data_IF_015186597427
#
_entry.id   IF_015186597427
#
_cell.length_a   1.000
_cell.length_b   1.000
_cell.length_c   1.000
_cell.angle_alpha   90.00
_cell.angle_beta   90.00
_cell.angle_gamma   90.00
#
_symmetry.space_group_name_H-M   'P 1'
#
loop_
_entity.id
_entity.type
_entity.pdbx_description
1 polymer ?
#
# COMPACT_ATOMS: atom_id res chain seq x y z
N UNK A 1 -29.58 60.93 3.96
CA UNK A 1 -30.73 60.39 3.39
C UNK A 1 -31.06 58.87 5.39
N UNK A 2 -31.83 59.83 6.10
CA UNK A 2 -33.45 59.29 6.23
C UNK A 2 -33.64 57.67 6.36
N UNK A 3 -34.66 57.31 7.57
CA UNK A 3 -34.92 57.63 8.70
C UNK A 3 -35.13 56.73 9.98
N UNK A 4 -34.62 56.82 10.88
CA UNK A 4 -36.02 56.92 12.27
C UNK A 4 -37.09 55.24 12.18
N UNK A 5 -36.22 55.03 13.92
CA UNK A 5 -37.94 54.95 14.67
C UNK A 5 -37.13 54.33 15.76
N UNK A 6 -37.23 54.64 16.58
CA UNK A 6 -38.18 55.06 18.35
C UNK A 6 -38.35 53.34 18.52
N UNK A 7 -38.70 52.74 19.50
CA UNK A 7 -39.10 52.85 21.27
C UNK A 7 -38.79 52.39 21.78
N UNK A 8 -38.68 53.64 23.83
CA UNK A 8 -39.17 52.53 25.15
C UNK A 8 -39.96 52.21 25.29
N UNK A 9 -39.54 50.96 26.50
CA UNK A 9 -40.09 50.74 27.64
C UNK A 9 -39.31 50.33 28.46
N UNK A 10 -39.43 50.95 29.77
CA UNK A 10 -39.10 50.42 30.97
C UNK A 10 -40.13 49.33 31.81
N UNK A 11 -39.32 48.15 32.07
CA UNK A 11 -40.08 47.56 33.15
C UNK A 11 -39.14 46.80 34.34
N UNK A 12 -39.35 47.14 35.53
CA UNK A 12 -38.62 46.93 36.51
C UNK A 12 -39.03 46.03 37.87
N UNK A 13 -37.64 44.90 37.63
CA UNK A 13 -37.63 43.72 38.70
C UNK A 13 -37.83 42.53 38.29
N UNK A 14 -37.69 41.25 39.03
CA UNK A 14 -36.69 41.14 40.48
C UNK A 14 -35.76 40.48 39.95
N UNK A 15 -34.90 40.33 40.91
CA UNK A 15 -33.47 39.33 41.92
C UNK A 15 -33.79 38.35 40.95
N UNK A 16 -32.78 37.65 40.07
CA UNK A 16 -31.47 36.60 39.73
C UNK A 16 -30.70 36.15 40.23
N UNK A 17 -30.01 35.55 41.36
CA UNK A 17 -29.70 34.67 41.44
C UNK A 17 -28.33 34.31 40.51
N UNK A 18 -27.14 34.87 40.89
CA UNK A 18 -25.83 34.66 40.22
C UNK A 18 -25.20 33.28 40.81
N UNK A 19 -25.75 32.18 39.75
CA UNK A 19 -24.88 30.92 39.92
C UNK A 19 -23.62 30.90 38.99
N UNK A 20 -22.66 31.20 39.14
CA UNK A 20 -21.53 30.93 39.25
C UNK A 20 -21.10 29.05 38.86
N UNK A 21 -21.64 28.52 37.43
CA UNK A 21 -21.49 27.32 37.73
C UNK A 21 -20.00 26.66 37.60
N UNK A 22 -19.87 26.71 38.68
CA UNK A 22 -18.24 26.05 39.11
C UNK A 22 -18.66 24.51 38.43
N UNK A 23 -17.56 24.91 37.01
CA UNK A 23 -17.14 23.71 36.30
C UNK A 23 -16.51 22.65 37.13
N UNK A 24 -17.14 21.52 37.52
CA UNK A 24 -16.65 20.41 38.55
C UNK A 24 -15.17 19.96 37.46
N UNK A 25 -14.04 20.22 37.86
CA UNK A 25 -12.68 19.27 38.47
C UNK A 25 -13.15 18.48 38.93
N UNK A 26 -13.28 17.27 38.54
CA UNK A 26 -13.36 15.87 39.56
C UNK A 26 -12.00 16.26 39.79
N UNK A 27 -11.70 15.22 40.99
CA UNK A 27 -10.66 15.74 41.51
C UNK A 27 -9.45 14.27 40.78
N UNK A 28 -8.71 14.99 40.29
CA UNK A 28 -7.61 13.86 39.48
C UNK A 28 -7.28 12.70 40.27
N UNK A 29 -7.53 11.32 39.55
CA UNK A 29 -7.07 10.43 40.53
C UNK A 29 -5.85 9.99 40.59
N UNK A 30 -5.36 9.42 41.87
CA UNK A 30 -3.77 9.33 42.20
C UNK A 30 -3.29 8.59 40.89
N UNK A 31 -3.92 7.61 40.37
CA UNK A 31 -3.47 6.84 38.48
C UNK A 31 -2.95 7.73 37.59
N UNK A 32 -3.89 8.82 37.92
CA UNK A 32 -4.00 10.04 36.68
C UNK A 32 -2.80 10.10 36.81
N UNK A 33 -2.40 11.03 37.94
CA UNK A 33 -1.54 11.89 38.39
C UNK A 33 -0.05 10.94 38.45
N UNK A 34 -0.17 9.77 38.30
CA UNK A 34 1.32 8.76 38.09
C UNK A 34 1.17 8.47 36.86
N UNK A 35 0.57 8.35 36.11
CA UNK A 35 0.63 8.31 34.42
C UNK A 35 1.25 9.43 34.04
N UNK A 36 0.28 10.25 34.36
CA UNK A 36 1.22 11.86 33.79
C UNK A 36 2.80 12.12 34.37
N UNK A 37 3.19 11.61 35.16
CA UNK A 37 4.52 11.44 35.63
C UNK A 37 5.30 10.80 34.76
N UNK A 38 5.00 9.17 34.96
CA UNK A 38 5.61 8.42 34.25
C UNK A 38 5.41 8.68 32.68
N UNK A 39 4.83 9.46 32.09
CA UNK A 39 4.75 9.62 30.69
C UNK A 39 5.33 11.12 30.60
N UNK A 40 5.70 11.68 31.57
CA UNK A 40 6.04 13.07 31.36
C UNK A 40 7.48 12.88 31.34
N UNK A 41 8.21 11.63 32.26
CA UNK A 41 9.76 11.31 32.36
C UNK A 41 10.03 10.80 31.02
N UNK A 42 9.12 10.15 29.68
CA UNK A 42 9.80 9.52 28.32
C UNK A 42 9.30 10.54 27.63
N UNK A 43 8.70 11.32 27.71
CA UNK A 43 8.31 12.37 27.02
C UNK A 43 9.10 13.67 26.24
N UNK A 44 10.36 13.77 26.32
CA UNK A 44 11.48 14.45 26.03
C UNK A 44 12.49 13.42 24.65
N UNK A 45 11.92 12.01 25.27
CA UNK A 45 12.52 11.13 24.16
C UNK A 45 11.65 10.31 22.94
N UNK A 46 10.63 10.76 23.59
CA UNK A 46 9.44 10.41 22.91
C UNK A 46 9.33 11.23 21.65
N UNK A 47 9.14 12.49 21.69
CA UNK A 47 9.39 13.48 21.19
C UNK A 47 10.52 13.55 19.99
N UNK A 48 11.79 13.57 20.75
CA UNK A 48 12.83 13.47 19.64
C UNK A 48 13.11 11.94 18.52
N UNK A 49 12.45 11.03 19.09
CA UNK A 49 12.09 9.43 18.33
C UNK A 49 10.84 9.95 17.02
N UNK A 50 9.88 10.45 17.59
CA UNK A 50 8.49 11.13 16.57
C UNK A 50 9.17 12.05 15.82
N UNK A 51 10.03 12.74 16.14
CA UNK A 51 10.33 13.91 15.00
C UNK A 51 11.28 13.45 14.08
N UNK A 52 10.82 13.05 12.78
CA UNK A 52 11.17 12.67 11.55
C UNK A 52 11.72 14.14 10.47
N UNK A 53 11.44 15.39 11.01
CA UNK A 53 12.05 16.11 10.39
C UNK A 53 10.55 17.01 9.67
N UNK A 54 9.71 16.50 9.59
CA UNK A 54 8.11 16.96 9.04
C UNK A 54 7.72 17.84 9.83
N UNK A 55 7.44 19.28 9.39
CA UNK A 55 6.54 20.57 9.48
C UNK A 55 5.61 19.58 10.72
N UNK A 56 5.50 20.09 12.26
CA UNK A 56 4.49 20.00 13.05
C UNK A 56 4.52 18.62 13.50
N UNK A 57 5.40 17.58 13.19
CA UNK A 57 5.70 16.32 14.52
C UNK A 57 6.08 16.88 15.72
N UNK A 58 6.67 17.46 16.37
CA UNK A 58 6.36 18.12 17.59
C UNK A 58 5.33 18.12 17.91
N UNK A 59 4.38 18.82 17.40
CA UNK A 59 3.08 19.54 17.70
C UNK A 59 2.30 17.61 17.81
N UNK A 60 2.16 17.14 16.80
CA UNK A 60 1.50 15.74 16.66
C UNK A 60 1.85 14.69 18.13
N UNK A 61 3.58 14.80 18.15
CA UNK A 61 3.84 14.16 19.77
C UNK A 61 3.27 14.32 20.39
N UNK A 62 2.94 15.71 20.90
CA UNK A 62 2.21 15.95 22.06
C UNK A 62 1.04 15.43 22.05
N UNK A 63 0.28 15.29 21.34
CA UNK A 63 -1.45 15.34 21.03
C UNK A 63 -1.18 13.48 21.30
N UNK A 64 -0.76 12.85 20.98
CA UNK A 64 -0.06 11.52 20.50
C UNK A 64 0.29 11.35 22.53
N UNK A 65 1.37 11.87 23.23
CA UNK A 65 1.27 12.29 24.72
C UNK A 65 0.26 12.38 25.22
N UNK A 66 -0.53 13.16 25.21
CA UNK A 66 -2.12 13.30 25.39
C UNK A 66 -3.46 12.18 25.99
N UNK A 67 -3.09 11.54 24.66
CA UNK A 67 -3.57 10.33 24.28
C UNK A 67 -3.58 9.23 24.95
N UNK A 68 -1.89 8.53 25.51
CA UNK A 68 -1.26 8.09 25.70
C UNK A 68 -1.59 8.37 27.33
N UNK A 69 -1.34 9.15 28.15
CA UNK A 69 -1.83 9.51 29.30
C UNK A 69 -2.89 9.31 29.67
N UNK A 70 -3.80 9.25 29.02
CA UNK A 70 -5.38 9.16 29.52
C UNK A 70 -5.50 7.45 29.09
N UNK A 71 -4.86 7.02 28.56
CA UNK A 71 -5.01 5.41 28.75
C UNK A 71 -4.24 4.93 29.90
N UNK A 72 -3.13 5.19 29.92
CA UNK A 72 -2.13 4.95 30.94
C UNK A 72 -2.88 5.30 32.16
N UNK A 73 -3.77 6.12 32.51
CA UNK A 73 -4.13 6.10 33.74
C UNK A 73 -5.39 5.48 33.49
N UNK A 74 -6.08 4.64 33.24
CA UNK A 74 -7.05 4.09 33.05
C UNK A 74 -6.22 2.48 33.61
N UNK A 75 -4.81 2.39 32.99
CA UNK A 75 -4.08 1.17 33.39
C UNK A 75 -3.36 1.18 34.66
N UNK A 76 -3.27 2.28 35.07
CA UNK A 76 -2.49 2.50 36.50
C UNK A 76 -3.67 2.50 37.53
N UNK A 77 -4.93 2.68 36.83
CA UNK A 77 -6.27 2.08 38.01
C UNK A 77 -5.75 0.94 38.45
N UNK A 78 -6.07 0.03 37.54
CA UNK A 78 -5.80 -1.28 37.89
C UNK A 78 -4.44 -2.23 38.04
N UNK A 79 -4.02 -1.26 38.10
CA UNK A 79 -1.88 -1.79 38.30
C UNK A 79 -1.41 -1.04 38.80
N UNK A 80 -0.93 -1.32 40.23
CA UNK A 80 -0.32 -1.12 40.89
C UNK A 80 0.98 -0.73 40.42
N UNK A 81 1.71 -0.17 38.78
CA UNK A 81 2.53 -0.21 38.16
C UNK A 81 3.43 1.06 39.01
N UNK A 82 4.90 0.99 39.06
CA UNK A 82 5.60 2.05 39.36
C UNK A 82 6.12 3.20 37.68
N UNK A 83 5.76 2.00 36.84
CA UNK A 83 6.47 2.89 35.66
C UNK A 83 5.47 2.24 34.27
N UNK A 84 5.74 2.42 33.00
CA UNK A 84 5.04 2.09 31.72
C UNK A 84 5.96 1.31 30.64
N UNK A 85 7.29 1.01 31.31
CA UNK A 85 7.98 0.00 30.26
C UNK A 85 7.60 -1.31 30.38
N UNK A 86 6.98 -1.91 31.17
CA UNK A 86 5.89 -3.10 31.10
C UNK A 86 4.66 -2.64 30.59
N UNK A 87 4.24 -3.61 30.10
CA UNK A 87 2.25 -3.34 29.83
C UNK A 87 2.09 -5.00 29.92
N UNK A 88 1.23 -5.15 31.18
CA UNK A 88 0.17 -6.82 30.62
C UNK A 88 -0.86 -6.30 29.80
N UNK A 89 -0.57 -7.16 28.75
CA UNK A 89 -1.76 -7.17 27.62
C UNK A 89 -3.17 -6.67 27.99
N UNK A 90 -3.81 -8.08 29.05
CA UNK A 90 -4.70 -8.19 29.56
C UNK A 90 -5.61 -7.05 30.00
N UNK A 91 -4.64 -6.07 30.90
CA UNK A 91 -4.90 -5.12 31.54
C UNK A 91 -5.02 -4.00 30.24
N UNK A 92 -3.81 -3.75 29.67
CA UNK A 92 -4.25 -2.78 28.65
C UNK A 92 -5.01 -2.70 27.78
N UNK A 93 -5.82 -3.81 27.50
CA UNK A 93 -6.58 -3.74 26.68
C UNK A 93 -8.21 -3.66 27.68
N UNK A 94 -8.16 -4.08 28.46
CA UNK A 94 -9.59 -3.68 29.44
C UNK A 94 -8.85 -1.82 29.69
N UNK A 95 -7.88 -1.53 29.26
CA UNK A 95 -7.69 -0.11 29.93
C UNK A 95 -8.17 0.68 28.76
N UNK A 96 -7.68 0.24 27.78
CA UNK A 96 -7.88 0.99 26.02
C UNK A 96 -9.51 0.74 26.15
N UNK A 97 -10.38 -0.69 25.74
CA UNK A 97 -12.10 -0.49 26.19
C UNK A 97 -12.87 0.54 27.01
N UNK A 98 -11.86 0.75 28.20
CA UNK A 98 -12.73 1.82 28.78
C UNK A 98 -12.23 3.13 28.71
N UNK A 99 -11.34 3.52 27.66
CA UNK A 99 -10.88 4.70 27.48
C UNK A 99 -12.43 5.20 26.18
N UNK A 100 -11.96 4.06 25.54
CA UNK A 100 -12.84 4.28 23.67
C UNK A 100 -14.28 4.13 24.29
N UNK A 101 -14.64 3.33 25.44
CA UNK A 101 -16.17 3.66 25.85
C UNK A 101 -16.32 4.96 26.33
N UNK A 102 -15.77 5.87 26.89
CA UNK A 102 -15.62 7.27 27.42
C UNK A 102 -15.24 8.13 26.19
N UNK A 103 -14.62 8.02 24.77
CA UNK A 103 -15.05 8.53 23.47
C UNK A 103 -15.92 8.06 22.90
N UNK A 104 -16.70 7.15 23.03
CA UNK A 104 -17.70 6.40 22.15
C UNK A 104 -18.49 7.49 21.24
N UNK A 105 -18.28 8.89 21.03
CA UNK A 105 -19.10 9.70 20.08
C UNK A 105 -18.21 10.47 18.99
N UNK A 106 -16.96 9.66 19.04
CA UNK A 106 -15.91 10.12 18.16
C UNK A 106 -15.18 9.20 17.38
N UNK A 107 -15.51 7.90 16.29
CA UNK A 107 -15.12 7.21 15.87
C UNK A 107 -13.12 7.58 15.44
N UNK A 108 -13.00 8.07 14.82
CA UNK A 108 -11.76 9.14 14.58
C UNK A 108 -11.16 9.11 15.60
N UNK A 109 -11.33 9.72 16.96
CA UNK A 109 -10.64 9.64 18.13
C UNK A 109 -10.03 8.24 18.67
N UNK A 110 -11.13 7.46 18.54
CA UNK A 110 -10.55 5.75 18.89
C UNK A 110 -9.41 5.21 18.44
N UNK A 111 -9.52 5.33 17.07
CA UNK A 111 -8.21 5.00 16.41
C UNK A 111 -7.22 5.98 16.17
N UNK A 112 -7.17 7.20 16.50
CA UNK A 112 -5.72 7.76 17.05
C UNK A 112 -5.70 7.77 18.33
N UNK A 113 -6.40 7.37 19.48
CA UNK A 113 -5.86 6.99 20.79
C UNK A 113 -5.05 5.51 21.10
N UNK A 114 -5.72 4.36 19.85
CA UNK A 114 -5.17 2.85 19.97
C UNK A 114 -3.70 3.56 19.10
N UNK A 115 -3.64 4.02 17.67
CA UNK A 115 -2.24 4.49 17.17
C UNK A 115 -1.70 4.58 17.93
N UNK A 116 -1.72 6.06 18.58
CA UNK A 116 -0.88 7.19 20.04
C UNK A 116 -0.04 5.90 20.59
N UNK A 117 -0.86 5.03 21.24
CA UNK A 117 -0.57 3.44 22.53
C UNK A 117 0.38 2.64 21.63
N UNK A 118 0.01 2.37 20.24
CA UNK A 118 0.65 1.49 19.51
C UNK A 118 2.27 2.18 19.39
N UNK A 119 2.32 3.32 18.55
CA UNK A 119 3.46 4.67 18.55
C UNK A 119 4.67 4.39 19.70
N UNK A 120 3.75 3.89 21.23
CA UNK A 120 4.48 4.65 21.88
C UNK A 120 5.08 3.10 22.73
N UNK A 121 4.14 1.53 21.60
CA UNK A 121 5.40 0.68 22.21
C UNK A 121 6.33 0.29 21.38
N UNK A 122 6.01 0.97 20.40
CA UNK A 122 7.15 0.65 19.01
C UNK A 122 8.83 1.93 19.83
N UNK A 123 8.32 2.60 20.02
CA UNK A 123 9.24 3.93 21.03
C UNK A 123 9.98 2.89 21.83
N UNK A 124 9.10 1.85 23.11
CA UNK A 124 9.78 1.28 24.03
C UNK A 124 11.07 0.36 23.28
N UNK A 125 10.23 -0.18 22.40
CA UNK A 125 11.33 -1.26 21.89
C UNK A 125 12.39 -1.03 21.11
N UNK A 126 12.13 0.45 20.25
CA UNK A 126 12.83 0.38 18.81
C UNK A 126 14.43 1.41 19.79
N UNK A 127 13.98 1.76 21.36
CA UNK A 127 14.71 2.30 21.85
C UNK A 127 15.14 1.47 23.09
N UNK A 128 15.46 0.23 23.12
CA UNK A 128 15.38 -0.75 24.33
C UNK A 128 14.93 -0.16 25.70
N UNK A 129 14.05 0.34 25.69
CA UNK A 129 12.96 0.79 27.14
C UNK A 129 11.82 -0.22 27.67
N UNK A 130 11.37 -1.36 26.78
CA UNK A 130 10.79 -2.06 27.11
C UNK A 130 11.69 -2.77 28.63
N UNK A 131 10.90 -2.91 29.33
CA UNK A 131 11.46 -3.99 30.17
C UNK A 131 10.51 -5.14 30.69
N UNK A 132 9.55 -5.96 30.22
CA UNK A 132 8.65 -6.71 30.02
C UNK A 132 9.72 -8.25 29.11
N UNK A 133 9.77 -9.30 29.29
CA UNK A 133 10.01 -10.65 28.62
C UNK A 133 9.39 -9.95 26.66
N UNK A 134 10.21 -10.56 25.52
CA UNK A 134 9.95 -10.52 24.27
C UNK A 134 8.64 -11.14 23.98
N UNK A 135 7.85 -12.10 24.88
CA UNK A 135 6.72 -12.28 24.29
C UNK A 135 5.63 -11.80 24.98
N UNK A 136 6.18 -11.48 25.68
CA UNK A 136 4.88 -9.57 26.23
C UNK A 136 4.63 -8.69 25.76
N UNK A 137 5.75 -8.28 24.82
CA UNK A 137 6.11 -7.62 23.69
C UNK A 137 5.30 -8.08 22.62
N UNK A 138 5.64 -9.31 21.94
CA UNK A 138 4.40 -9.90 20.79
C UNK A 138 2.71 -9.50 21.59
N UNK A 139 2.55 -10.02 22.18
CA UNK A 139 1.25 -10.01 22.84
C UNK A 139 0.38 -8.26 22.96
N UNK A 140 1.41 -7.63 23.72
CA UNK A 140 0.74 -6.21 23.50
C UNK A 140 1.00 -5.69 22.05
N UNK A 141 1.61 -5.74 21.31
CA UNK A 141 1.55 -4.95 19.92
C UNK A 141 0.99 -5.99 18.87
N UNK A 142 1.03 -7.39 19.20
CA UNK A 142 -0.71 -8.57 18.48
C UNK A 142 -1.83 -7.72 18.83
N UNK A 143 -1.85 -7.40 20.20
CA UNK A 143 -3.68 -6.80 20.52
C UNK A 143 -4.01 -5.18 19.91
N UNK A 144 -2.68 -4.54 20.07
CA UNK A 144 -2.51 -2.87 19.07
C UNK A 144 -3.09 -3.07 18.09
N UNK A 145 -1.99 -4.33 17.24
CA UNK A 145 -2.75 -4.27 16.03
C UNK A 145 -3.93 -5.05 15.94
N UNK A 146 -4.60 -5.90 16.32
CA UNK A 146 -5.94 -6.38 16.05
C UNK A 146 -7.12 -5.80 16.52
N UNK A 147 -6.76 -4.76 17.54
CA UNK A 147 -7.69 -3.53 17.51
C UNK A 147 -7.22 -2.46 16.75
N UNK A 148 -6.11 -1.74 15.59
CA UNK A 148 -6.08 -1.15 14.97
C UNK A 148 -6.72 -1.99 13.69
N UNK A 149 -7.26 -2.75 13.84
CA UNK A 149 -8.11 -3.53 12.45
C UNK A 149 -6.91 -3.97 11.65
N UNK A 150 -5.39 -4.07 11.76
CA UNK A 150 -4.69 -4.32 11.00
C UNK A 150 -4.82 -6.25 11.66
N UNK A 151 -5.87 -6.42 12.32
CA UNK A 151 -5.83 -8.37 12.57
C UNK A 151 -5.33 -8.95 10.90
N UNK A 152 -4.19 -9.84 10.96
CA UNK A 152 -4.08 -10.50 10.15
C UNK A 152 -5.29 -11.61 9.35
N UNK A 153 -6.64 -11.10 9.81
CA UNK A 153 -7.68 -11.84 9.74
C UNK A 153 -8.13 -11.54 8.41
N UNK A 154 -7.50 -9.97 7.80
CA UNK A 154 -7.81 -9.29 6.39
C UNK A 154 -7.22 -9.92 5.72
N UNK A 155 -6.46 -10.87 5.64
CA UNK A 155 -5.18 -11.42 4.63
C UNK A 155 -6.43 -12.40 3.84
N UNK A 156 -6.60 -12.15 2.65
CA UNK A 156 -7.35 -12.71 1.57
C UNK A 156 -6.43 -13.16 0.88
N UNK A 157 -5.18 -14.09 1.17
CA UNK A 157 -4.37 -14.84 0.58
C UNK A 157 -2.85 -15.39 1.91
N UNK A 158 -3.02 -16.55 1.98
CA UNK A 158 -2.00 -17.02 3.01
C UNK A 158 -0.80 -17.35 2.22
N UNK A 159 0.64 -16.61 2.72
CA UNK A 159 1.85 -16.05 2.39
C UNK A 159 2.33 -17.38 2.43
N UNK A 160 3.14 -18.19 2.01
CA UNK A 160 3.57 -19.56 2.26
C UNK A 160 5.22 -18.86 2.57
N UNK A 161 5.84 -19.63 3.56
CA UNK A 161 6.67 -19.95 4.26
C UNK A 161 7.83 -20.62 3.12
N UNK A 162 8.58 -19.58 2.89
CA UNK A 162 9.86 -20.10 1.84
C UNK A 162 11.23 -19.71 2.26
N UNK A 163 12.14 -20.35 2.62
CA UNK A 163 13.67 -19.75 2.41
C UNK A 163 14.08 -18.79 1.74
N UNK A 164 14.85 -17.65 2.10
CA UNK A 164 15.30 -16.85 1.27
C UNK A 164 16.12 -17.42 -0.16
N UNK A 165 17.07 -18.25 0.11
CA UNK A 165 17.64 -18.86 -0.70
C UNK A 165 17.11 -19.59 -1.82
N UNK A 166 15.45 -20.26 -1.56
CA UNK A 166 14.13 -20.78 -2.70
C UNK A 166 14.07 -19.51 -3.61
N UNK A 167 13.37 -18.22 -2.57
CA UNK A 167 12.73 -17.29 -2.74
C UNK A 167 13.95 -16.58 -3.97
N UNK A 168 15.21 -16.36 -3.43
CA UNK A 168 15.97 -16.02 -4.67
C UNK A 168 16.15 -16.30 -5.89
N UNK A 169 16.13 -17.80 -5.93
CA UNK A 169 16.37 -18.89 -7.05
C UNK A 169 14.64 -18.37 -7.67
N UNK A 170 14.42 -18.27 -7.42
CA UNK A 170 12.59 -18.01 -7.59
C UNK A 170 12.59 -16.99 -8.58
N UNK A 171 12.85 -15.99 -7.44
CA UNK A 171 12.86 -14.60 -8.32
C UNK A 171 14.08 -14.29 -9.32
N UNK A 172 15.15 -15.10 -9.38
CA UNK A 172 16.24 -15.24 -10.30
C UNK A 172 16.15 -15.50 -11.88
N UNK A 173 14.97 -16.66 -11.37
CA UNK A 173 14.61 -16.86 -12.80
C UNK A 173 13.38 -16.69 -13.69
N UNK A 174 12.94 -15.61 -12.74
CA UNK A 174 11.57 -15.07 -13.49
C UNK A 174 12.25 -14.27 -14.91
N UNK A 175 11.88 -14.67 -16.09
CA UNK A 175 11.56 -13.36 -17.02
C UNK A 175 11.73 -12.51 -17.16
N UNK A 176 10.95 -11.87 -16.14
CA UNK A 176 11.17 -10.42 -15.65
C UNK A 176 12.05 -9.38 -15.11
N UNK A 177 12.65 -10.55 -14.55
CA UNK A 177 13.96 -10.28 -13.84
C UNK A 177 15.41 -10.55 -14.73
N UNK A 178 15.30 -11.37 -15.36
CA UNK A 178 16.15 -11.58 -16.39
C UNK A 178 16.17 -10.06 -17.37
N UNK A 179 15.01 -10.09 -17.64
CA UNK A 179 14.80 -8.65 -18.62
C UNK A 179 14.88 -7.37 -18.03
N UNK A 180 14.64 -7.15 -16.81
CA UNK A 180 15.42 -5.93 -15.74
C UNK A 180 17.12 -6.11 -15.95
N UNK A 181 17.56 -6.91 -15.28
CA UNK A 181 18.75 -7.26 -15.12
C UNK A 181 19.20 -7.01 -16.24
N UNK A 182 19.20 -7.34 -17.59
CA UNK A 182 19.68 -7.28 -19.23
C UNK A 182 19.80 -5.59 -19.38
N UNK A 183 18.41 -4.89 -19.24
CA UNK A 183 18.36 -3.72 -19.09
C UNK A 183 18.98 -2.64 -18.31
N UNK A 184 19.57 -3.00 -16.76
CA UNK A 184 20.26 -2.24 -16.18
C UNK A 184 21.49 -2.45 -16.78
N UNK A 185 22.21 -3.40 -16.93
CA UNK A 185 23.03 -3.66 -18.15
C UNK A 185 23.01 -3.16 -18.69
N UNK A 186 22.34 -2.52 -19.70
CA UNK A 186 22.46 -1.94 -21.34
C UNK A 186 22.65 -0.51 -20.90
N UNK A 187 22.03 -0.24 -19.69
CA UNK A 187 22.17 1.20 -19.32
C UNK A 187 23.45 1.65 -18.59
N UNK A 188 24.14 0.91 -18.12
CA UNK A 188 26.11 1.19 -17.75
C UNK A 188 25.87 2.21 -16.94
N UNK A 189 26.35 2.91 -17.35
CA UNK A 189 27.26 4.46 -16.38
C UNK A 189 25.89 5.30 -16.18
N UNK A 190 25.08 5.47 -17.73
CA UNK A 190 24.15 6.33 -17.49
C UNK A 190 23.60 6.24 -19.24
N UNK A 191 22.49 6.62 -19.41
CA UNK A 191 21.69 6.87 -20.96
C UNK A 191 20.85 7.96 -21.15
N UNK A 192 20.99 8.58 -22.41
CA UNK A 192 20.78 10.09 -22.46
C UNK A 192 18.76 10.12 -22.29
N UNK A 193 18.40 10.85 -21.48
CA UNK A 193 16.80 11.02 -21.64
C UNK A 193 16.78 12.14 -22.28
N UNK A 194 14.95 12.67 -22.60
CA UNK A 194 14.26 13.74 -22.48
C UNK A 194 14.22 14.13 -21.68
N UNK A 195 13.69 15.31 -22.03
CA UNK A 195 13.21 16.15 -20.42
C UNK A 195 11.75 15.82 -20.03
N UNK A 196 11.29 14.77 -20.42
CA UNK A 196 10.17 13.89 -19.60
C UNK A 196 10.72 12.73 -18.74
N UNK A 197 12.12 12.44 -19.03
CA UNK A 197 12.82 11.42 -18.45
C UNK A 197 12.68 9.94 -19.57
N UNK A 198 12.12 9.75 -20.90
CA UNK A 198 11.75 8.81 -21.55
C UNK A 198 13.11 8.49 -22.18
N UNK A 199 13.30 7.55 -22.35
CA UNK A 199 14.75 7.42 -23.83
C UNK A 199 14.52 7.60 -24.87
N UNK A 200 15.79 8.42 -25.61
CA UNK A 200 15.45 8.76 -26.74
C UNK A 200 15.50 7.80 -27.98
N UNK A 201 14.78 8.33 -28.97
CA UNK A 201 14.44 7.60 -29.55
C UNK A 201 15.28 6.65 -30.84
N UNK A 202 16.51 7.20 -30.94
CA UNK A 202 17.47 6.06 -31.22
C UNK A 202 17.96 4.77 -30.37
N UNK A 203 17.80 5.03 -28.78
CA UNK A 203 17.99 4.33 -28.03
C UNK A 203 17.01 3.02 -27.52
N UNK A 204 15.36 3.53 -27.97
CA UNK A 204 14.49 2.63 -28.00
C UNK A 204 14.75 1.32 -28.66
N UNK A 205 14.95 1.00 -29.81
CA UNK A 205 15.80 -0.47 -30.16
C UNK A 205 15.88 -1.19 -29.25
N UNK A 206 17.35 -1.02 -28.69
CA UNK A 206 18.03 -1.19 -27.78
C UNK A 206 17.57 -1.93 -26.89
N UNK A 207 16.83 -0.96 -25.60
CA UNK A 207 16.22 -1.32 -24.56
C UNK A 207 14.54 -2.01 -25.04
N UNK A 208 14.23 -1.68 -25.94
CA UNK A 208 13.06 -3.15 -26.51
C UNK A 208 13.81 -4.61 -26.66
N UNK A 209 14.99 -4.62 -27.06
CA UNK A 209 15.54 -5.48 -27.21
C UNK A 209 15.89 -6.10 -25.75
N UNK A 210 16.38 -5.72 -24.87
CA UNK A 210 16.50 -5.52 -23.21
C UNK A 210 15.53 -6.90 -22.27
N UNK A 211 14.10 -6.24 -22.82
CA UNK A 211 12.79 -6.59 -22.39
C UNK A 211 12.46 -7.61 -23.59
N UNK A 212 12.97 -8.36 -24.62
CA UNK A 212 12.57 -9.09 -25.02
C UNK A 212 11.48 -8.64 -26.11
N UNK A 213 11.32 -7.74 -26.95
CA UNK A 213 10.35 -6.73 -27.51
C UNK A 213 11.09 -6.34 -28.78
N UNK A 214 10.62 -6.18 -30.43
CA UNK A 214 10.85 -5.81 -31.23
C UNK A 214 10.47 -4.23 -31.58
N UNK A 215 10.81 -2.83 -31.59
CA UNK A 215 10.10 -1.76 -31.47
C UNK A 215 11.19 -0.60 -31.89
N UNK A 216 11.56 0.18 -32.79
CA UNK A 216 12.23 0.99 -33.48
C UNK A 216 11.71 2.81 -32.80
N UNK A 217 12.39 3.61 -32.45
CA UNK A 217 12.53 4.67 -32.37
C UNK A 217 12.33 5.17 -33.55
N UNK A 218 11.38 6.51 -33.94
CA UNK A 218 11.14 7.18 -35.38
C UNK A 218 10.03 7.44 -35.18
N UNK A 219 9.74 8.51 -36.57
CA UNK A 219 8.62 9.17 -36.86
C UNK A 219 7.42 7.75 -37.05
N UNK A 220 6.16 8.13 -36.54
CA UNK A 220 5.25 7.34 -36.65
C UNK A 220 5.13 6.75 -38.13
N UNK A 221 5.15 5.90 -38.56
CA UNK A 221 5.12 5.42 -40.05
C UNK A 221 3.82 4.78 -40.35
N UNK A 222 2.67 5.75 -41.12
CA UNK A 222 1.15 5.46 -41.42
C UNK A 222 1.52 3.48 -41.35
N UNK A 223 0.60 3.21 -40.58
CA UNK A 223 -0.08 1.54 -40.80
C UNK A 223 -0.70 0.97 -42.18
N UNK A 224 0.20 1.15 -43.21
CA UNK A 224 -1.04 1.46 -44.47
C UNK A 224 -0.34 0.92 -45.65
N UNK A 225 1.40 0.82 -45.94
CA UNK A 225 1.76 1.10 -47.18
C UNK A 225 2.30 -0.46 -46.97
N UNK A 226 1.63 -1.48 -47.94
CA UNK A 226 2.62 -2.46 -48.34
C UNK A 226 3.65 -2.25 -49.07
N UNK A 227 4.99 -2.30 -48.30
CA UNK A 227 6.25 -2.08 -48.99
C UNK A 227 6.69 -3.71 -49.68
N UNK A 228 6.20 -3.23 -51.02
CA UNK A 228 6.27 -4.15 -51.95
C UNK A 228 8.00 -3.97 -52.60
N UNK A 229 7.86 -5.56 -51.64
CA UNK A 229 9.68 -5.65 -52.10
C UNK A 229 10.59 -6.59 -51.07
N UNK A 230 10.56 -7.87 -51.51
CA UNK A 230 11.72 -9.01 -50.95
C UNK A 230 10.86 -9.28 -49.61
N UNK A 231 10.13 -10.48 -49.98
CA UNK A 231 11.17 -12.25 -50.00
C UNK A 231 11.43 -12.85 -48.61
N UNK A 232 10.87 -12.18 -47.64
CA UNK A 232 11.46 -12.34 -46.22
C UNK A 232 10.04 -13.06 -45.12
N UNK A 233 9.78 -13.67 -44.62
CA UNK A 233 8.44 -13.83 -43.70
C UNK A 233 8.91 -12.94 -42.10
N UNK A 234 9.42 -11.96 -42.15
CA UNK A 234 9.58 -11.16 -41.23
C UNK A 234 8.79 -10.19 -40.73
N UNK A 235 7.68 -10.24 -39.54
CA UNK A 235 6.85 -9.13 -39.66
C UNK A 235 7.47 -7.85 -39.26
N UNK A 236 7.15 -6.73 -40.05
CA UNK A 236 7.78 -5.25 -39.81
C UNK A 236 7.91 -5.17 -38.29
N UNK A 237 9.19 -4.13 -38.11
CA UNK A 237 9.46 -3.92 -36.91
C UNK A 237 8.69 -2.74 -36.55
N UNK A 238 7.79 -2.67 -35.63
CA UNK A 238 6.78 -1.59 -35.19
C UNK A 238 7.65 -0.12 -35.00
N UNK A 239 7.40 0.98 -35.76
CA UNK A 239 7.94 2.45 -35.64
C UNK A 239 7.12 3.07 -34.21
N UNK A 240 7.68 3.25 -33.15
CA UNK A 240 7.16 4.32 -31.91
C UNK A 240 8.12 5.67 -31.73
N UNK A 241 7.06 6.64 -31.07
CA UNK A 241 7.58 7.98 -31.22
C UNK A 241 7.88 7.96 -29.72
N UNK A 242 7.50 7.54 -28.56
CA UNK A 242 8.07 7.50 -27.38
C UNK A 242 8.60 5.77 -26.91
N UNK A 243 9.38 5.91 -25.76
CA UNK A 243 9.20 4.26 -25.23
C UNK A 243 7.99 4.03 -24.70
N UNK A 244 7.07 5.03 -24.24
CA UNK A 244 5.18 4.94 -23.40
C UNK A 244 4.85 3.80 -24.21
N UNK A 245 5.61 4.51 -26.46
CA UNK A 245 4.32 3.27 -26.60
C UNK A 245 4.62 2.09 -26.77
N UNK A 246 5.58 1.55 -25.81
CA UNK A 246 5.99 0.21 -25.90
C UNK A 246 6.18 -0.04 -24.52
N UNK A 247 4.53 -0.81 -24.21
CA UNK A 247 3.97 -1.25 -23.04
C UNK A 247 5.27 -1.35 -21.75
N UNK A 248 5.36 -2.86 -22.12
CA UNK A 248 6.28 -3.77 -21.03
C UNK A 248 7.88 -2.57 -20.61
N UNK A 249 7.79 -2.06 -21.72
CA UNK A 249 9.39 -1.50 -21.15
C UNK A 249 9.44 0.26 -20.57
N UNK A 250 8.02 0.59 -20.82
CA UNK A 250 7.24 1.89 -20.48
C UNK A 250 7.12 0.89 -18.73
N UNK A 251 6.59 0.15 -18.44
CA UNK A 251 6.25 -0.57 -17.00
C UNK A 251 7.86 -0.64 -16.16
N UNK A 252 8.91 -1.63 -16.60
CA UNK A 252 9.64 -1.95 -16.69
C UNK A 252 10.58 -0.45 -16.08
N UNK A 253 10.96 0.66 -16.73
CA UNK A 253 11.54 1.70 -16.34
C UNK A 253 10.37 2.24 -15.56
N UNK A 254 9.57 2.22 -15.44
CA UNK A 254 8.63 3.43 -14.48
C UNK A 254 8.83 2.31 -13.20
N UNK A 255 9.01 0.69 -12.68
CA UNK A 255 9.35 0.14 -11.61
C UNK A 255 10.73 0.49 -10.94
N UNK A 256 11.60 0.59 -12.32
CA UNK A 256 13.36 0.83 -11.91
C UNK A 256 13.31 2.35 -11.74
N UNK A 257 12.38 3.39 -11.43
CA UNK A 257 12.24 4.78 -11.12
C UNK A 257 11.56 4.45 -9.62
N UNK A 258 10.39 4.37 -9.91
CA UNK A 258 10.23 4.41 -8.23
C UNK A 258 10.96 3.33 -7.33
N UNK A 259 11.49 2.15 -7.76
CA UNK A 259 12.41 1.68 -6.80
C UNK A 259 13.71 2.37 -6.54
N UNK A 260 13.95 3.44 -7.02
CA UNK A 260 15.35 3.91 -7.30
C UNK A 260 16.11 3.31 -7.61
N UNK A 261 16.07 2.43 -8.18
CA UNK A 261 17.37 1.36 -9.04
C UNK A 261 17.86 2.53 -10.33
N UNK A 262 17.08 3.14 -10.82
CA UNK A 262 17.71 4.44 -11.77
C UNK A 262 17.37 5.71 -11.15
N UNK A 263 18.18 6.69 -11.37
CA UNK A 263 17.99 8.07 -11.14
C UNK A 263 17.62 9.00 -12.32
N UNK A 264 16.48 9.09 -12.71
CA UNK A 264 16.05 10.22 -14.04
C UNK A 264 16.10 11.25 -13.98
N UNK A 265 17.12 11.99 -13.85
CA UNK A 265 17.91 13.59 -14.39
C UNK A 265 17.31 14.09 -15.76
N UNK A 266 17.32 15.49 -15.43
CA UNK A 266 16.87 15.94 -17.13
C UNK A 266 17.42 15.93 -17.93
N UNK A 267 18.83 15.34 -18.55
CA UNK A 267 19.34 14.72 -19.39
C UNK A 267 19.63 13.24 -19.42
N UNK A 268 19.56 12.26 -18.32
CA UNK A 268 20.28 11.06 -18.17
C UNK A 268 19.38 10.62 -17.13
N UNK A 269 19.30 9.40 -17.58
CA UNK A 269 19.07 8.33 -16.57
C UNK A 269 20.51 7.44 -15.77
N UNK A 270 20.54 7.25 -14.50
CA UNK A 270 21.85 6.49 -14.07
C UNK A 270 21.40 5.70 -13.00
N UNK A 271 22.12 4.62 -12.57
CA UNK A 271 22.32 3.38 -12.15
C UNK A 271 21.84 4.08 -10.29
N UNK A 272 21.68 3.72 -9.66
CA UNK A 272 21.97 3.92 -8.43
C UNK A 272 22.43 2.71 -7.24
N UNK A 273 23.24 3.13 -6.29
CA UNK A 273 23.90 2.09 -5.55
C UNK A 273 22.75 0.73 -5.52
N UNK A 274 21.59 1.08 -4.99
CA UNK A 274 20.69 -0.15 -5.08
C UNK A 274 20.49 -1.03 -6.40
N UNK A 275 20.86 -1.19 -7.61
CA UNK A 275 20.99 -1.73 -8.89
C UNK A 275 22.22 -2.85 -8.59
N UNK A 276 23.41 -2.20 -7.87
CA UNK A 276 24.44 -2.95 -7.50
C UNK A 276 24.00 -4.36 -6.44
N UNK A 277 22.79 -3.71 -5.67
CA UNK A 277 22.62 -4.60 -4.82
C UNK A 277 21.38 -6.24 -5.50
N UNK A 278 20.85 -5.23 -5.91
CA UNK A 278 20.04 -5.81 -7.09
C UNK A 278 20.49 -6.74 -7.88
N UNK A 279 21.71 -6.83 -8.49
CA UNK A 279 22.64 -7.37 -9.26
C UNK A 279 23.20 -8.41 -9.01
N UNK A 280 23.90 -8.06 -7.94
CA UNK A 280 25.07 -8.76 -7.05
C UNK A 280 25.59 -8.73 -5.33
N UNK A 281 24.14 -8.57 -4.71
CA UNK A 281 23.95 -8.25 -3.53
C UNK A 281 24.00 -9.45 -2.72
N UNK A 282 23.91 -10.31 -1.50
CA UNK A 282 24.00 -11.10 -0.64
C UNK A 282 22.48 -11.27 -1.06
N UNK A 283 22.10 -12.51 -0.07
CA UNK A 283 20.54 -13.52 -0.24
C UNK A 283 19.71 -12.25 0.35
N UNK A 284 19.97 -11.99 1.85
CA UNK A 284 18.78 -11.23 2.37
C UNK A 284 18.65 -10.09 1.41
N UNK A 285 19.72 -8.81 1.19
CA UNK A 285 19.28 -7.50 0.51
C UNK A 285 19.26 -7.58 -0.74
N UNK A 286 19.34 -8.27 -1.44
CA UNK A 286 19.13 -8.91 -3.11
C UNK A 286 17.66 -9.40 -3.25
N UNK A 287 17.31 -9.93 -2.28
CA UNK A 287 16.00 -10.45 -2.47
C UNK A 287 14.93 -9.25 -2.42
N UNK A 288 15.33 -8.50 -1.28
CA UNK A 288 14.61 -7.30 -0.64
C UNK A 288 14.21 -6.50 -2.26
N UNK A 289 15.60 -6.22 -2.98
CA UNK A 289 15.15 -5.42 -3.91
C UNK A 289 14.41 -6.03 -5.06
N UNK A 290 14.42 -7.26 -5.02
CA UNK A 290 14.26 -8.06 -6.47
C UNK A 290 12.32 -8.06 -5.92
N UNK A 291 12.22 -8.31 -4.70
CA UNK A 291 10.97 -8.31 -3.98
C UNK A 291 9.71 -6.39 -4.75
N UNK A 292 11.03 -5.66 -4.13
CA UNK A 292 10.19 -4.57 -4.10
C UNK A 292 10.20 -4.21 -5.30
N UNK A 293 10.99 -4.59 -6.44
CA UNK A 293 11.07 -3.97 -7.92
C UNK A 293 9.58 -5.04 -8.73
N UNK A 294 9.43 -6.13 -7.84
CA UNK A 294 7.85 -6.89 -8.59
C UNK A 294 7.04 -5.99 -8.03
N UNK A 295 7.15 -5.52 -6.76
CA UNK A 295 5.97 -5.06 -6.75
C UNK A 295 5.83 -3.26 -6.92
N UNK A 296 6.53 -2.84 -7.44
CA UNK A 296 6.41 -1.58 -8.24
C UNK A 296 6.04 -2.00 -9.61
N UNK A 297 6.79 -3.20 -10.24
CA UNK A 297 6.20 -3.30 -11.74
C UNK A 297 4.54 -3.64 -11.75
N UNK A 298 4.60 -4.65 -10.66
CA UNK A 298 2.70 -4.40 -10.55
C UNK A 298 1.92 -3.66 -10.38
N UNK A 299 2.40 -2.98 -9.29
CA UNK A 299 1.46 -1.37 -9.19
C UNK A 299 1.82 -0.65 -10.63
N UNK A 300 2.75 -0.49 -11.20
CA UNK A 300 3.18 0.08 -12.39
C UNK A 300 1.98 -0.40 -13.52
N UNK A 301 2.01 -2.05 -13.68
CA UNK A 301 1.29 -2.68 -14.46
C UNK A 301 -0.34 -2.45 -14.42
N UNK A 302 -0.88 -2.71 -12.84
CA UNK A 302 -2.39 -2.50 -12.89
C UNK A 302 -2.76 -1.38 -12.64
N UNK A 303 -2.45 -0.56 -11.94
CA UNK A 303 -2.32 0.65 -10.85
C UNK A 303 -1.92 1.92 -11.93
N UNK A 304 -1.88 1.94 -12.81
CA UNK A 304 -1.36 2.89 -13.46
C UNK A 304 -2.15 3.01 -15.06
N UNK A 305 -3.30 2.83 -14.59
CA UNK A 305 -4.69 3.08 -15.42
C UNK A 305 -4.85 4.65 -15.76
N UNK A 306 -5.35 4.67 -17.29
CA UNK A 306 -5.65 6.42 -17.43
C UNK A 306 -7.03 6.62 -16.99
N UNK A 307 -7.09 7.53 -15.92
CA UNK A 307 -8.54 7.83 -15.34
C UNK A 307 -9.46 9.03 -16.22
N UNK A 308 -9.05 8.78 -17.59
CA UNK A 308 -10.23 9.31 -18.53
C UNK A 308 -10.90 7.52 -18.89
N UNK A 309 -10.14 7.45 -18.47
CA UNK A 309 -10.64 5.85 -19.20
C UNK A 309 -11.52 4.57 -18.20
N UNK A 310 -12.64 5.03 -17.86
CA UNK A 310 -13.14 4.27 -16.95
C UNK A 310 -13.48 2.64 -17.01
N UNK A 311 -12.87 2.10 -17.78
CA UNK A 311 -12.96 1.00 -17.97
C UNK A 311 -11.58 0.16 -17.65
N UNK A 312 -10.72 1.13 -17.79
CA UNK A 312 -9.28 0.87 -17.32
C UNK A 312 -9.31 0.13 -15.72
N UNK A 313 -10.18 0.88 -15.02
CA UNK A 313 -10.09 0.82 -13.55
C UNK A 313 -11.10 -0.72 -13.66
N UNK A 314 -12.03 -1.18 -14.09
CA UNK A 314 -12.49 -2.37 -14.90
C UNK A 314 -11.72 -3.57 -14.84
N UNK A 315 -10.80 -3.13 -15.61
CA UNK A 315 -9.98 -4.12 -16.24
C UNK A 315 -8.78 -4.55 -15.11
N UNK A 316 -8.17 -3.51 -14.54
CA UNK A 316 -7.63 -3.32 -13.40
C UNK A 316 -7.86 -4.36 -12.10
N UNK A 317 -9.10 -3.82 -11.62
CA UNK A 317 -10.06 -4.89 -10.47
C UNK A 317 -10.06 -6.13 -11.17
N UNK A 318 -10.91 -6.03 -12.00
CA UNK A 318 -10.96 -7.91 -12.70
C UNK A 318 -9.33 -8.85 -12.51
N UNK A 319 -8.23 -7.94 -12.85
CA UNK A 319 -7.04 -8.79 -13.48
C UNK A 319 -6.36 -8.86 -11.53
N UNK A 320 -6.70 -7.90 -10.71
CA UNK A 320 -6.11 -8.27 -9.54
C UNK A 320 -7.28 -9.37 -9.00
N UNK A 321 -8.29 -9.24 -8.70
CA UNK A 321 -8.81 -10.18 -8.58
C UNK A 321 -8.68 -11.67 -8.44
N UNK A 322 -8.34 -11.74 -10.12
CA UNK A 322 -7.70 -13.01 -10.80
C UNK A 322 -6.97 -13.07 -9.73
N UNK A 323 -6.00 -12.32 -10.11
CA UNK A 323 -4.29 -12.29 -8.91
C UNK A 323 -4.33 -13.12 -7.67
N UNK A 324 -5.27 -12.31 -6.56
CA UNK A 324 -5.61 -12.73 -5.56
C UNK A 324 -6.02 -14.17 -5.10
N UNK A 325 -6.94 -14.40 -5.79
CA UNK A 325 -7.51 -15.62 -5.62
C UNK A 325 -6.48 -16.93 -5.90
N UNK A 326 -5.64 -16.67 -7.48
CA UNK A 326 -4.36 -16.92 -8.20
C UNK A 326 -3.43 -17.33 -6.88
N UNK A 327 -3.09 -16.67 -6.36
CA UNK A 327 -2.37 -16.63 -5.32
C UNK A 327 -2.68 -17.03 -4.12
N UNK A 328 -4.32 -17.84 -3.62
CA UNK A 328 -4.42 -18.60 -2.88
C UNK A 328 -4.48 -20.18 -3.05
N UNK A 329 -4.93 -20.95 -1.76
CA UNK A 329 -4.96 -22.58 -1.95
C UNK A 329 -5.23 -23.15 -3.05
N UNK A 330 -6.72 -22.63 -3.25
CA UNK A 330 -7.56 -22.81 -4.74
C UNK A 330 -7.67 -22.13 -5.52
N UNK A 331 -6.43 -21.98 -6.20
CA UNK A 331 -6.41 -21.23 -7.97
C UNK A 331 -7.34 -21.42 -8.33
N UNK A 332 -7.95 -20.05 -9.42
CA UNK A 332 -9.59 -20.48 -9.88
C UNK A 332 -9.35 -21.21 -11.22
N UNK A 333 -9.91 -21.93 -11.58
CA UNK A 333 -10.31 -21.97 -12.94
C UNK A 333 -10.10 -21.58 -13.92
N UNK A 334 -9.24 -21.74 -15.36
CA UNK A 334 -9.36 -20.43 -16.14
C UNK A 334 -10.93 -20.39 -16.53
N UNK A 335 -11.18 -21.31 -16.90
CA UNK A 335 -12.95 -21.82 -17.63
C UNK A 335 -14.30 -20.83 -16.82
N UNK A 336 -14.06 -20.83 -15.43
CA UNK A 336 -14.84 -20.53 -14.67
C UNK A 336 -15.04 -19.57 -14.04
N UNK A 337 -13.36 -18.78 -14.23
CA UNK A 337 -13.17 -17.01 -14.36
C UNK A 337 -14.18 -16.40 -15.07
N UNK A 338 -14.03 -16.79 -16.58
CA UNK A 338 -14.37 -16.09 -18.34
C UNK A 338 -16.25 -16.58 -18.29
N UNK A 339 -16.43 -17.32 -17.31
CA UNK A 339 -17.83 -17.74 -17.81
C UNK A 339 -19.10 -16.16 -17.92
N UNK A 340 -19.48 -16.19 -18.89
CA UNK A 340 -20.68 -14.79 -18.77
C UNK A 340 -22.04 -15.12 -17.85
N UNK A 341 -21.85 -14.53 -17.12
CA UNK A 341 -23.36 -14.55 -16.55
C UNK A 341 -24.83 -14.74 -17.78
N UNK A 342 -25.32 -15.89 -17.41
CA UNK A 342 -26.27 -16.01 -17.41
C UNK A 342 -27.47 -14.82 -17.46
N UNK A 343 -28.05 -14.36 -18.67
CA UNK A 343 -29.24 -13.47 -18.90
C UNK A 343 -29.09 -11.94 -19.21
N UNK A 344 -27.97 -11.82 -19.62
CA UNK A 344 -27.18 -10.06 -19.93
C UNK A 344 -27.99 -10.15 -21.18
N UNK A 345 -28.13 -8.71 -21.53
CA UNK A 345 -28.99 -8.33 -23.49
C UNK A 345 -27.43 -8.46 -24.23
N UNK A 346 -27.69 -8.45 -25.42
CA UNK A 346 -26.98 -8.46 -26.79
C UNK A 346 -25.09 -7.86 -26.61
N UNK A 347 -25.65 -6.49 -25.82
CA UNK A 347 -24.56 -5.32 -25.50
C UNK A 347 -24.40 -5.26 -24.68
N UNK A 348 -24.79 -5.96 -23.43
CA UNK A 348 -23.87 -5.79 -22.32
C UNK A 348 -23.23 -7.23 -22.36
N UNK A 349 -23.81 -8.12 -23.06
CA UNK A 349 -22.25 -9.68 -23.54
C UNK A 349 -21.37 -8.86 -24.30
N UNK A 350 -21.40 -7.95 -25.07
CA UNK A 350 -20.40 -7.31 -26.12
C UNK A 350 -19.19 -6.59 -25.12
N UNK A 351 -19.77 -6.23 -24.29
CA UNK A 351 -19.02 -5.52 -22.84
C UNK A 351 -18.47 -6.16 -22.32
N UNK A 352 -18.92 -7.14 -21.62
CA UNK A 352 -18.34 -7.77 -21.00
C UNK A 352 -17.17 -8.67 -21.34
N UNK A 353 -17.47 -9.14 -23.11
CA UNK A 353 -16.46 -10.28 -23.54
C UNK A 353 -15.34 -9.35 -24.02
N UNK A 354 -15.53 -7.39 -24.37
CA UNK A 354 -14.53 -6.94 -24.12
C UNK A 354 -13.61 -6.74 -23.18
N UNK A 355 -13.95 -6.62 -21.98
CA UNK A 355 -13.37 -6.48 -20.79
C UNK A 355 -12.78 -7.47 -20.55
N UNK A 356 -13.39 -8.45 -20.77
CA UNK A 356 -12.54 -10.27 -20.29
C UNK A 356 -11.78 -10.46 -21.51
N UNK A 357 -11.74 -10.24 -23.09
CA UNK A 357 -10.65 -9.62 -23.59
C UNK A 357 -9.16 -9.17 -23.30
N UNK A 358 -9.69 -8.34 -22.12
CA UNK A 358 -8.41 -6.90 -22.21
C UNK A 358 -8.07 -7.58 -20.87
N UNK A 359 -8.70 -8.08 -19.82
CA UNK A 359 -8.10 -8.81 -18.70
C UNK A 359 -7.30 -9.95 -19.01
N UNK A 360 -7.62 -10.95 -19.86
CA UNK A 360 -6.83 -11.90 -20.45
C UNK A 360 -5.55 -11.71 -20.61
N UNK A 361 -5.96 -10.31 -21.99
CA UNK A 361 -4.58 -9.86 -22.59
C UNK A 361 -3.41 -9.47 -21.34
N UNK A 362 -3.94 -9.01 -20.60
CA UNK A 362 -2.71 -7.87 -19.45
C UNK A 362 -2.22 -9.56 -18.31
N UNK A 363 -3.37 -10.71 -17.91
CA UNK A 363 -2.84 -11.47 -17.53
C UNK A 363 -2.12 -12.61 -18.44
N UNK A 364 -1.87 -12.66 -19.73
CA UNK A 364 -1.12 -13.48 -20.90
C UNK A 364 0.42 -12.87 -19.94
N UNK A 365 0.46 -11.24 -20.69
CA UNK A 365 1.27 -10.50 -20.26
C UNK A 365 2.04 -10.91 -19.28
N UNK A 366 1.16 -10.61 -18.23
CA UNK A 366 2.07 -11.27 -17.09
C UNK A 366 2.57 -12.58 -16.53
N UNK A 367 1.65 -13.71 -17.37
CA UNK A 367 2.43 -14.83 -17.76
C UNK A 367 3.91 -14.86 -18.37
N UNK A 368 3.93 -14.10 -19.67
CA UNK A 368 4.95 -13.82 -20.27
C UNK A 368 6.22 -13.44 -19.60
N UNK A 369 5.76 -12.58 -18.11
CA UNK A 369 6.87 -12.15 -17.17
C UNK A 369 7.21 -13.29 -16.34
N UNK A 370 6.51 -14.54 -16.55
CA UNK A 370 6.24 -15.36 -15.32
C UNK A 370 5.82 -14.81 -13.59
N UNK A 371 5.01 -14.09 -13.55
CA UNK A 371 3.88 -13.71 -12.39
C UNK A 371 2.90 -14.70 -12.38
N UNK A 372 2.54 -14.95 -13.21
CA UNK A 372 1.50 -16.39 -13.20
C UNK A 372 1.82 -17.20 -14.17
N UNK A 373 1.25 -18.81 -13.80
CA UNK A 373 1.32 -19.87 -15.23
C UNK A 373 -0.34 -19.95 -15.35
N UNK A 374 -0.53 -19.48 -16.69
CA UNK A 374 -2.06 -19.92 -17.22
C UNK A 374 -2.32 -21.46 -17.67
N UNK A 375 -2.86 -22.17 -17.22
CA UNK A 375 -2.85 -23.78 -18.08
C UNK A 375 -4.70 -23.68 -17.58
N UNK A 376 -5.03 -24.94 -17.48
CA UNK A 376 -6.23 -25.45 -16.79
C UNK A 376 -7.07 -24.19 -15.74
N UNK A 377 -5.75 -23.82 -14.39
CA UNK A 377 -6.15 -22.82 -13.37
C UNK A 377 -5.17 -21.54 -13.83
N UNK A 378 -5.66 -20.51 -13.17
CA UNK A 378 -4.25 -19.12 -13.24
C UNK A 378 -3.24 -19.66 -11.77
N UNK A 379 -2.15 -19.61 -11.47
CA UNK A 379 -1.68 -19.86 -10.50
C UNK A 379 -0.28 -18.88 -10.06
N UNK A 380 -0.37 -18.30 -9.43
CA UNK A 380 1.01 -17.49 -8.45
C UNK A 380 1.73 -18.32 -8.38
N UNK A 381 3.24 -17.81 -8.20
CA UNK A 381 4.52 -19.17 -8.12
C UNK A 381 4.28 -19.05 -6.92
N UNK A 382 5.13 -19.72 -5.84
CA UNK A 382 4.32 -19.63 -3.99
C UNK A 382 5.52 -18.50 -3.48
N UNK A 383 6.73 -18.23 -4.51
CA UNK A 383 7.96 -17.06 -4.07
C UNK A 383 7.20 -15.49 -4.27
N UNK A 384 5.91 -15.26 -5.10
CA UNK A 384 5.15 -14.38 -5.52
C UNK A 384 4.11 -14.07 -4.74
N UNK A 385 3.61 -14.88 -4.46
CA UNK A 385 2.14 -15.00 -3.47
C UNK A 385 2.71 -13.44 -2.31
N UNK A 386 3.31 -13.37 -1.64
CA UNK A 386 3.65 -11.69 -1.00
C UNK A 386 4.08 -10.57 -2.01
N UNK A 387 4.05 -10.70 -3.04
CA UNK A 387 4.56 -9.56 -3.81
C UNK A 387 2.59 -9.25 -3.99
N UNK A 388 2.01 -10.11 -4.88
CA UNK A 388 0.12 -10.12 -5.03
C UNK A 388 -0.31 -9.47 -3.54
N UNK A 389 -0.15 -10.28 -2.27
CA UNK A 389 -0.55 -9.78 -1.26
C UNK A 389 -0.14 -8.37 -0.83
N UNK A 390 0.90 -7.95 -1.29
CA UNK A 390 1.64 -6.78 -0.68
C UNK A 390 1.17 -5.32 -1.30
N UNK A 391 1.21 -6.04 -2.60
CA UNK A 391 0.76 -4.80 -3.69
C UNK A 391 -1.06 -4.34 -3.63
N UNK A 392 -1.65 -5.27 -3.42
CA UNK A 392 -3.27 -5.73 -3.93
C UNK A 392 -4.10 -6.07 -2.71
N UNK A 393 -3.48 -6.28 -1.48
CA UNK A 393 -4.27 -6.49 -0.31
C UNK A 393 -4.77 -5.26 0.87
N UNK A 394 -3.98 -4.43 0.39
CA UNK A 394 -4.39 -2.96 1.08
C UNK A 394 -5.39 -2.27 1.11
N UNK A 395 -6.61 -1.97 1.58
CA UNK A 395 -7.31 -1.08 1.71
C UNK A 395 -7.83 -0.32 0.90
N UNK A 396 -6.89 0.52 0.61
CA UNK A 396 -6.78 1.76 -0.48
C UNK A 396 -6.94 1.42 -1.75
N UNK A 397 -5.73 0.08 -2.35
CA UNK A 397 -6.21 -0.23 -3.30
C UNK A 397 -7.53 -1.15 -3.49
N UNK A 398 -7.35 -1.70 -2.79
CA UNK A 398 -9.02 -2.48 -2.53
C UNK A 398 -10.62 -1.16 -3.23
N UNK A 399 -10.23 -0.44 -2.41
CA UNK A 399 -11.48 0.66 -2.47
C UNK A 399 -11.17 1.45 -3.64
N UNK A 400 -10.22 2.01 -4.13
CA UNK A 400 -9.80 2.43 -5.34
C UNK A 400 -10.16 1.82 -6.61
N UNK A 401 -10.29 0.44 -6.67
CA UNK A 401 -10.15 -0.83 -7.28
C UNK A 401 -12.11 -1.27 -7.13
N UNK A 402 -12.58 -0.44 -6.21
CA UNK A 402 -13.98 -1.19 -6.06
C UNK A 402 -14.33 -2.38 -5.82
N UNK A 403 -13.00 -2.88 -4.77
CA UNK A 403 -13.52 -4.61 -4.54
C UNK A 403 -13.70 -4.32 -3.18
N UNK A 404 -13.50 -3.56 -1.98
CA UNK A 404 -14.38 -3.45 -0.64
C UNK A 404 -15.91 -3.16 -0.57
N UNK A 405 -16.60 -3.02 -1.79
CA UNK A 405 -17.96 -3.29 -1.74
C UNK A 405 -18.90 -4.69 -1.98
N UNK A 406 -18.20 -5.21 -2.07
CA UNK A 406 -18.61 -6.91 -2.81
C UNK A 406 -19.34 -7.66 -1.33
N UNK A 407 -21.24 -7.51 -1.73
CA UNK A 407 -22.14 -8.12 -0.93
C UNK A 407 -22.26 -9.30 -0.58
N UNK A 408 -20.78 -10.17 -0.44
CA UNK A 408 -21.52 -11.83 0.16
C UNK A 408 -20.02 -12.02 0.86
N UNK A 409 -20.01 -11.34 1.73
CA UNK A 409 -19.12 -11.16 3.13
C UNK A 409 -19.64 -11.18 4.19
N UNK A 410 -20.96 -11.28 4.30
CA UNK A 410 -21.60 -12.00 5.38
C UNK A 410 -21.82 -13.22 5.68
N UNK A 411 -20.20 -13.12 6.72
CA UNK A 411 -20.14 -14.20 7.47
C UNK A 411 -21.03 -14.51 8.59
N UNK A 412 -22.58 -14.36 8.44
CA UNK A 412 -23.53 -14.51 9.36
C UNK A 412 -23.78 -15.96 9.25
N UNK A 413 -22.83 -16.55 9.48
CA UNK A 413 -22.79 -18.13 10.22
C UNK A 413 -23.90 -17.87 11.47
N UNK A 414 -24.91 -17.61 11.38
CA UNK A 414 -26.55 -18.05 12.49
C UNK A 414 -27.39 -18.91 12.06
N UNK A 415 -27.19 -20.28 11.55
CA UNK A 415 -28.46 -21.28 11.90
C UNK A 415 -27.77 -22.66 11.61
N UNK A 416 -27.23 -23.49 12.41
CA UNK A 416 -27.27 -24.77 12.37
C UNK A 416 -26.84 -25.44 13.57
#
# INVERSE_FOLDING_TARGET
MSKSSRNRNKRKGPAGTGSSAARGSSPASLSSFRAGRAVDSLAPAFVRWFDDGAPGAAATALECLAAIESVMGRYMDRVAAADLTRLDPAILAEALAADLAATAADDDRGEFVIAAVHGFVDFLAETDRWSGPAEQLADVTDLLNALLGETEEWRLVDVPVISDDDALQAFSELPLIQRTTALLQWIGDAKPVTGTGALRTKDIEAAAACVGLKARGGPKQQAGLPQAGNGGSERPVPTVRSMYEVPLLAQVWEALARTELIKIGSTKAAPSPATAVFLAGGTPDRLEELVFFVEQFLSASLLGYDPEQPWDVLVAATVASILLAAASADPPRRDTVLDPRTGASPEERATVEALKAAAMGQLEALAEQGILTIDTHFRVPPALVRCIASTYEDASVLEDLGLLDIPDLDVDSEDA
#
